data_IF_211713910979
#
_entry.id   IF_211713910979
#
_cell.length_a   1.000
_cell.length_b   1.000
_cell.length_c   1.000
_cell.angle_alpha   90.00
_cell.angle_beta   90.00
_cell.angle_gamma   90.00
#
_symmetry.space_group_name_H-M   'P 1'
#
loop_
_entity.id
_entity.type
_entity.pdbx_description
1 polymer ?
#
# COMPACT_ATOMS: atom_id res chain seq x y z
N UNK A 1 -39.36 20.18 -3.69
CA UNK A 1 -38.97 19.71 -5.02
C UNK A 1 -37.66 18.99 -4.53
N UNK A 2 -37.91 17.09 -4.87
CA UNK A 2 -36.85 16.37 -4.57
C UNK A 2 -35.99 16.52 -5.36
N UNK A 3 -34.54 17.02 -4.90
CA UNK A 3 -33.50 17.26 -6.02
C UNK A 3 -33.06 15.76 -5.95
N UNK A 4 -33.22 14.96 -7.26
CA UNK A 4 -32.90 13.92 -7.38
C UNK A 4 -30.95 14.08 -7.86
N UNK A 5 -30.13 13.37 -7.31
CA UNK A 5 -29.08 13.29 -7.69
C UNK A 5 -28.89 12.70 -8.23
N UNK A 6 -28.77 12.83 -9.86
CA UNK A 6 -28.52 12.19 -10.82
C UNK A 6 -26.86 11.42 -10.50
N UNK A 7 -26.97 10.20 -9.92
CA UNK A 7 -25.97 9.38 -9.87
C UNK A 7 -25.61 8.61 -11.65
N UNK A 8 -24.39 9.73 -11.82
CA UNK A 8 -24.17 9.25 -12.99
C UNK A 8 -23.41 8.10 -12.78
N UNK A 9 -23.26 6.89 -13.94
CA UNK A 9 -22.93 5.71 -13.83
C UNK A 9 -21.36 6.46 -13.97
N UNK A 10 -20.22 5.86 -13.59
CA UNK A 10 -18.68 5.81 -13.43
C UNK A 10 -18.68 4.96 -15.27
N UNK A 11 -17.61 5.53 -15.67
CA UNK A 11 -17.64 5.15 -17.11
C UNK A 11 -16.12 4.49 -16.48
N UNK A 12 -16.12 2.81 -17.62
CA UNK A 12 -15.08 1.86 -16.96
C UNK A 12 -13.42 2.60 -16.97
N UNK A 13 -13.49 3.98 -17.61
CA UNK A 13 -12.53 4.55 -17.55
C UNK A 13 -12.03 5.03 -16.19
N UNK A 14 -13.08 5.67 -15.51
CA UNK A 14 -13.02 6.58 -14.34
C UNK A 14 -12.84 5.37 -12.79
N UNK A 15 -13.25 3.74 -13.24
CA UNK A 15 -13.19 2.78 -12.10
C UNK A 15 -11.23 2.68 -12.54
N UNK A 16 -11.18 2.09 -13.85
CA UNK A 16 -10.03 1.92 -13.98
C UNK A 16 -8.55 3.03 -13.36
N UNK A 17 -9.41 4.36 -13.58
CA UNK A 17 -8.07 5.47 -13.02
C UNK A 17 -8.25 5.82 -11.53
N UNK A 18 -8.93 5.22 -10.89
CA UNK A 18 -9.65 4.75 -9.63
C UNK A 18 -8.51 3.59 -8.65
N UNK A 19 -8.37 2.32 -9.71
CA UNK A 19 -7.51 1.58 -9.32
C UNK A 19 -5.39 1.82 -9.51
N UNK A 20 -5.70 2.90 -11.35
CA UNK A 20 -3.90 3.32 -11.35
C UNK A 20 -3.98 4.33 -10.21
N UNK A 21 -4.92 5.50 -9.64
CA UNK A 21 -4.21 5.81 -8.12
C UNK A 21 -4.41 5.49 -6.92
N UNK A 22 -5.30 4.29 -6.65
CA UNK A 22 -4.75 3.53 -5.38
C UNK A 22 -3.45 2.59 -5.70
N UNK A 23 -3.21 2.30 -6.78
CA UNK A 23 -1.43 1.83 -6.70
C UNK A 23 -0.58 2.45 -6.38
N UNK A 24 -0.55 3.83 -7.14
CA UNK A 24 0.45 5.10 -7.00
C UNK A 24 0.33 5.44 -5.19
N UNK A 25 -0.85 5.65 -4.36
CA UNK A 25 -0.83 5.49 -3.23
C UNK A 25 -0.60 4.74 -2.27
N UNK A 26 -0.88 2.92 -2.85
CA UNK A 26 0.16 2.03 -1.70
C UNK A 26 1.47 2.25 -2.41
N UNK A 27 1.89 2.06 -3.35
CA UNK A 27 3.46 2.30 -3.82
C UNK A 27 3.89 3.66 -2.97
N UNK A 28 3.69 4.93 -2.44
CA UNK A 28 4.11 5.69 -1.79
C UNK A 28 4.23 5.19 -0.69
N UNK A 29 3.44 4.68 -0.15
CA UNK A 29 3.47 3.99 0.92
C UNK A 29 4.30 3.04 1.66
N UNK A 30 5.05 1.94 0.76
CA UNK A 30 5.29 1.14 0.31
C UNK A 30 7.25 1.87 0.77
N UNK A 31 7.48 3.18 -0.03
CA UNK A 31 8.43 3.86 0.45
C UNK A 31 8.50 4.32 1.77
N UNK A 32 7.65 4.49 2.22
CA UNK A 32 7.14 5.34 3.72
C UNK A 32 7.76 4.25 4.44
N UNK A 33 7.35 2.94 4.65
CA UNK A 33 7.54 1.75 5.14
C UNK A 33 9.31 1.82 5.16
N UNK A 34 9.93 1.78 4.00
CA UNK A 34 10.90 1.17 3.90
C UNK A 34 11.65 2.01 4.44
N UNK A 35 11.61 3.64 4.51
CA UNK A 35 12.50 4.51 5.50
C UNK A 35 11.86 4.43 6.39
N UNK A 36 10.77 3.69 7.41
CA UNK A 36 10.74 3.57 8.54
C UNK A 36 11.09 2.78 9.01
N UNK A 37 11.33 0.93 8.23
CA UNK A 37 12.04 -0.04 8.55
C UNK A 37 13.57 0.46 8.70
N UNK A 38 14.67 1.01 7.89
CA UNK A 38 15.52 1.91 8.03
C UNK A 38 16.02 2.36 9.26
N UNK A 39 14.93 3.47 9.77
CA UNK A 39 15.60 4.70 11.01
C UNK A 39 15.41 3.55 11.67
N UNK A 40 14.31 2.17 11.83
CA UNK A 40 14.42 1.42 13.36
C UNK A 40 15.47 0.64 13.46
N UNK A 41 16.12 -0.01 12.13
CA UNK A 41 17.27 -0.92 12.15
C UNK A 41 18.42 -0.29 12.42
N UNK A 42 18.72 1.26 12.13
CA UNK A 42 19.77 1.56 12.80
C UNK A 42 19.62 2.00 14.14
N UNK A 43 18.32 1.95 14.78
CA UNK A 43 17.74 2.52 16.27
C UNK A 43 18.19 1.47 16.98
N UNK A 44 17.62 0.09 16.67
CA UNK A 44 18.00 -1.05 17.06
C UNK A 44 19.31 -1.41 17.52
N UNK A 45 20.33 -0.96 16.24
CA UNK A 45 21.85 -1.12 16.05
C UNK A 45 22.42 0.03 17.17
N UNK A 46 21.67 1.12 17.47
CA UNK A 46 22.62 1.66 18.53
C UNK A 46 21.79 1.72 19.72
N UNK A 47 20.87 0.85 20.18
CA UNK A 47 20.34 0.78 21.47
C UNK A 47 21.06 -0.60 21.49
N UNK A 48 21.23 -1.46 20.82
CA UNK A 48 22.17 -2.80 21.33
C UNK A 48 23.64 -2.53 21.34
N UNK A 49 24.07 -1.50 20.79
CA UNK A 49 25.55 -1.23 21.42
C UNK A 49 25.77 -0.37 22.39
N UNK A 50 24.94 0.76 22.19
CA UNK A 50 25.21 1.63 23.87
C UNK A 50 24.45 1.38 25.36
N UNK A 51 23.06 0.61 25.13
CA UNK A 51 22.55 -0.10 26.46
C UNK A 51 22.77 -1.58 26.32
N UNK A 52 23.19 -2.33 25.49
CA UNK A 52 23.15 -3.83 25.55
C UNK A 52 22.06 -4.26 25.53
N UNK A 53 21.04 -3.62 24.68
CA UNK A 53 19.50 -4.52 24.78
C UNK A 53 19.51 -5.55 23.55
N UNK A 54 18.94 -6.50 24.08
CA UNK A 54 19.54 -7.70 23.15
C UNK A 54 17.90 -7.63 21.67
N UNK A 55 18.60 -7.83 20.76
CA UNK A 55 18.05 -7.48 19.66
C UNK A 55 16.52 -8.43 19.51
N UNK A 56 16.27 -9.93 20.58
CA UNK A 56 15.39 -10.18 20.53
C UNK A 56 14.04 -9.46 20.74
N UNK A 57 14.56 -8.10 21.83
CA UNK A 57 13.13 -7.50 22.66
C UNK A 57 12.32 -6.86 21.00
N UNK A 58 12.99 -6.61 20.23
CA UNK A 58 12.50 -5.92 18.66
C UNK A 58 11.81 -6.69 17.53
N UNK A 59 11.66 -8.41 18.22
CA UNK A 59 11.37 -9.30 16.95
C UNK A 59 9.87 -8.96 16.48
N UNK A 60 8.65 -8.79 17.28
CA UNK A 60 7.09 -8.50 17.46
C UNK A 60 7.39 -7.65 16.29
N UNK A 61 8.09 -6.18 16.26
CA UNK A 61 8.17 -5.05 15.74
C UNK A 61 8.44 -5.64 14.37
N UNK A 62 9.66 -6.51 13.81
CA UNK A 62 9.82 -6.23 12.92
C UNK A 62 9.25 -7.71 12.37
N UNK A 63 8.55 -8.14 13.06
CA UNK A 63 7.24 -9.24 12.36
C UNK A 63 6.14 -8.51 11.64
N UNK A 64 5.80 -7.30 12.33
CA UNK A 64 4.95 -6.33 12.14
C UNK A 64 5.31 -5.57 11.09
N UNK A 65 6.43 -5.31 10.59
CA UNK A 65 6.76 -4.26 9.51
C UNK A 65 6.97 -5.45 8.30
N UNK A 66 6.99 -7.02 8.21
CA UNK A 66 6.96 -8.03 7.27
C UNK A 66 5.58 -8.25 6.87
N UNK A 67 4.92 -7.85 8.56
CA UNK A 67 3.15 -8.36 7.98
C UNK A 67 2.36 -6.77 6.68
N UNK A 68 3.16 -6.11 7.33
CA UNK A 68 2.96 -4.83 6.68
C UNK A 68 3.43 -4.86 5.29
N UNK A 69 4.28 -5.41 4.50
CA UNK A 69 4.97 -5.45 3.37
C UNK A 69 3.94 -6.17 2.33
N UNK A 70 3.80 -7.57 3.04
CA UNK A 70 2.80 -8.73 2.29
C UNK A 70 1.43 -8.12 2.13
N UNK A 71 1.14 -7.60 3.00
CA UNK A 71 0.00 -6.23 2.48
C UNK A 71 -0.28 -4.97 1.57
N UNK A 72 1.15 -4.48 1.43
CA UNK A 72 1.02 -3.47 0.42
C UNK A 72 1.69 -4.31 -0.70
N UNK A 73 2.19 -5.49 -1.04
CA UNK A 73 2.63 -6.23 -2.16
C UNK A 73 1.21 -6.67 -2.62
N UNK A 74 0.15 -7.40 -2.17
CA UNK A 74 -1.13 -7.98 -2.23
C UNK A 74 -1.84 -7.05 -2.67
N UNK A 75 -1.55 -6.10 -1.74
CA UNK A 75 -3.01 -4.51 -2.04
C UNK A 75 -2.21 -4.39 -3.69
N UNK A 76 -0.79 -3.97 -4.10
CA UNK A 76 -0.40 -3.23 -5.31
C UNK A 76 -0.53 -4.32 -6.11
N UNK A 77 -0.52 -5.67 -6.65
CA UNK A 77 -0.96 -6.70 -7.13
C UNK A 77 -2.69 -6.98 -7.65
N UNK A 78 -3.76 -6.43 -6.39
CA UNK A 78 -4.72 -6.05 -6.54
C UNK A 78 -4.99 -4.93 -7.60
N UNK A 79 -4.69 -3.89 -6.96
CA UNK A 79 -4.73 -2.91 -7.95
C UNK A 79 -4.81 -3.08 -9.10
N UNK A 80 -3.18 -3.21 -9.49
CA UNK A 80 -3.22 -3.19 -11.15
C UNK A 80 -3.46 -4.10 -11.56
N UNK A 81 -3.83 -5.51 -11.54
CA UNK A 81 -4.69 -6.49 -11.91
C UNK A 81 -5.80 -5.97 -12.23
N UNK A 82 -6.67 -5.19 -11.67
CA UNK A 82 -8.19 -4.57 -12.18
C UNK A 82 -8.21 -3.19 -12.55
N UNK A 83 -7.45 -2.54 -12.64
CA UNK A 83 -6.73 -1.44 -13.42
C UNK A 83 -6.81 -2.05 -14.95
N UNK A 84 -5.75 -3.50 -15.05
CA UNK A 84 -5.52 -3.88 -16.53
C UNK A 84 -6.53 -4.32 -17.08
N UNK A 85 -7.62 -5.71 -15.94
CA UNK A 85 -9.18 -6.33 -16.18
C UNK A 85 -9.99 -5.19 -16.67
N UNK A 86 -10.30 -3.82 -16.20
CA UNK A 86 -11.43 -3.01 -16.44
C UNK A 86 -10.97 -2.04 -18.04
N UNK A 87 -9.38 -1.91 -17.65
CA UNK A 87 -8.90 -0.78 -19.16
C UNK A 87 -9.51 -2.08 -20.69
N UNK A 88 -9.09 -3.35 -19.94
CA UNK A 88 -9.16 -4.14 -21.08
C UNK A 88 -10.81 -4.48 -21.34
N UNK A 89 -11.73 -4.64 -20.73
CA UNK A 89 -13.27 -4.47 -21.10
C UNK A 89 -13.73 -3.11 -21.58
N UNK A 90 -13.25 -2.16 -21.17
CA UNK A 90 -13.60 -0.73 -21.77
C UNK A 90 -13.27 -0.87 -23.12
N UNK A 91 -12.49 -1.64 -23.17
CA UNK A 91 -12.17 -1.73 -25.23
C UNK A 91 -12.73 -2.38 -25.88
N UNK A 92 -13.34 -3.13 -25.55
CA UNK A 92 -14.50 -3.94 -25.90
C UNK A 92 -15.23 -4.07 -26.14
N UNK A 93 -15.91 -2.83 -25.77
CA UNK A 93 -17.45 -2.34 -25.77
C UNK A 93 -17.47 -1.09 -26.38
#
# INVERSE_FOLDING_TARGET
>A
MYMKSSIQPYEASDVADGYALAYEQVSDLAVMIGAVRHLYEKNIEYLSKVYEVPESVFQELKRILNIIDGLIQDSLEFSKAHEESIRLKGNIC
#
